data_IF_928482188153
#
_entry.id   IF_928482188153
#
_cell.length_a   1.000
_cell.length_b   1.000
_cell.length_c   1.000
_cell.angle_alpha   90.00
_cell.angle_beta   90.00
_cell.angle_gamma   90.00
#
_symmetry.space_group_name_H-M   'P 1'
#
loop_
_entity.id
_entity.type
_entity.pdbx_description
1 polymer ?
#
# COMPACT_ATOMS: atom_id res chain seq x y z
N UNK A 1 18.33 13.12 -1.99
CA UNK A 1 16.48 13.22 -2.98
C UNK A 1 15.64 14.46 -2.25
N UNK A 2 15.58 15.58 -3.64
CA UNK A 2 14.14 16.50 -2.72
C UNK A 2 12.84 16.49 -3.43
N UNK A 3 11.64 16.53 -2.29
CA UNK A 3 10.88 16.37 -2.51
C UNK A 3 9.64 17.59 -1.97
N UNK A 4 8.84 17.92 -2.67
CA UNK A 4 8.30 19.16 -2.37
C UNK A 4 9.13 20.52 -0.85
N UNK A 5 10.30 20.36 -0.84
CA UNK A 5 10.67 20.88 0.05
C UNK A 5 12.02 20.22 1.25
N UNK A 6 11.32 18.92 0.98
CA UNK A 6 12.03 17.68 2.05
C UNK A 6 13.04 17.46 1.87
N UNK A 7 13.87 16.91 2.24
CA UNK A 7 15.12 15.83 1.75
C UNK A 7 15.07 14.54 2.27
N UNK A 8 15.00 13.70 1.30
CA UNK A 8 14.64 12.11 1.27
C UNK A 8 16.40 11.64 1.60
N UNK A 9 16.49 10.60 1.99
CA UNK A 9 17.93 9.93 1.93
C UNK A 9 17.44 8.36 2.11
N UNK A 10 18.76 8.16 2.20
CA UNK A 10 18.69 6.45 1.72
C UNK A 10 17.83 5.61 1.05
N UNK A 11 17.64 6.36 -0.17
CA UNK A 11 16.55 5.75 -1.34
C UNK A 11 17.24 4.83 -1.89
N UNK A 12 18.58 4.24 -1.64
CA UNK A 12 18.93 3.34 -2.42
C UNK A 12 18.56 2.02 -1.45
N UNK A 13 18.22 2.07 -0.37
CA UNK A 13 18.06 0.53 1.21
C UNK A 13 17.36 -0.25 0.44
N UNK A 14 17.53 -1.38 0.50
CA UNK A 14 16.42 -2.80 0.24
C UNK A 14 15.22 -2.54 1.02
N UNK A 15 14.66 -2.48 0.66
CA UNK A 15 12.95 -2.46 1.66
C UNK A 15 12.30 -3.85 0.85
N UNK A 16 11.72 -4.48 2.48
CA UNK A 16 11.25 -5.71 2.40
C UNK A 16 10.08 -5.82 3.53
N UNK A 17 8.84 -5.91 3.12
CA UNK A 17 7.43 -6.04 3.77
C UNK A 17 7.65 -7.69 4.33
N UNK A 18 7.57 -7.94 5.73
CA UNK A 18 7.54 -9.41 6.03
C UNK A 18 5.92 -10.09 5.58
N UNK A 19 6.11 -10.95 4.81
CA UNK A 19 4.67 -12.10 4.45
C UNK A 19 5.29 -13.24 3.67
N UNK A 20 4.05 -14.26 4.30
CA UNK A 20 4.09 -16.39 4.02
C UNK A 20 5.09 -16.42 2.63
N UNK A 21 5.26 -15.29 1.00
CA UNK A 21 6.08 -15.21 -0.18
C UNK A 21 7.54 -14.57 0.33
N UNK A 22 7.63 -14.35 1.87
CA UNK A 22 9.19 -13.56 2.27
C UNK A 22 9.43 -14.12 3.06
N UNK A 23 9.89 -15.27 3.65
CA UNK A 23 10.79 -15.59 4.67
C UNK A 23 11.24 -15.05 6.23
N UNK A 24 11.65 -13.86 5.56
CA UNK A 24 12.55 -12.97 6.32
C UNK A 24 11.97 -11.74 7.45
N UNK A 25 12.41 -11.40 8.32
CA UNK A 25 12.15 -10.28 8.66
C UNK A 25 11.82 -8.92 8.43
N UNK A 26 10.88 -8.09 8.15
CA UNK A 26 11.14 -6.63 7.56
C UNK A 26 12.77 -6.26 7.74
N UNK A 27 12.77 -5.69 6.17
CA UNK A 27 14.29 -4.72 6.44
C UNK A 27 13.60 -3.78 5.51
N UNK A 28 14.11 -2.56 6.34
CA UNK A 28 14.34 -1.09 5.67
C UNK A 28 13.45 -0.18 5.90
N UNK A 29 12.46 -1.00 6.95
CA UNK A 29 11.25 -0.17 6.67
C UNK A 29 11.27 1.28 8.52
N UNK A 30 12.19 1.15 8.46
CA UNK A 30 12.19 2.44 9.74
C UNK A 30 11.14 3.40 9.91
N UNK A 31 11.24 3.93 8.18
CA UNK A 31 10.06 4.90 8.63
C UNK A 31 8.53 4.39 8.25
N UNK A 32 8.67 3.55 8.00
CA UNK A 32 6.88 2.78 7.97
C UNK A 32 7.12 2.76 9.61
N UNK A 33 7.95 1.80 10.49
CA UNK A 33 7.57 1.74 12.00
C UNK A 33 7.43 2.95 12.77
N UNK A 34 8.13 4.21 12.06
CA UNK A 34 7.83 4.97 12.63
C UNK A 34 6.70 5.97 12.55
N UNK A 35 6.41 5.99 11.29
CA UNK A 35 4.73 6.39 11.11
C UNK A 35 3.57 5.82 11.59
N UNK A 36 3.46 4.41 11.56
CA UNK A 36 2.77 3.33 12.06
C UNK A 36 2.89 3.61 13.98
N UNK A 37 3.45 4.03 14.11
CA UNK A 37 3.96 4.04 15.90
C UNK A 37 3.48 5.33 16.63
N UNK A 38 3.54 6.51 15.38
CA UNK A 38 3.20 7.93 15.88
C UNK A 38 2.05 8.05 16.76
N UNK A 39 2.07 9.62 17.66
CA UNK A 39 1.25 9.70 18.18
C UNK A 39 0.01 9.92 17.32
N UNK A 40 -1.48 9.40 17.17
CA UNK A 40 -2.38 9.83 16.14
C UNK A 40 -3.23 10.88 16.41
N UNK A 41 -3.40 11.35 17.81
CA UNK A 41 -4.21 12.18 18.28
C UNK A 41 -3.47 14.04 18.20
N UNK A 42 -1.81 13.22 17.68
CA UNK A 42 -1.38 14.51 17.64
C UNK A 42 -1.33 15.22 16.29
N UNK A 43 -2.01 14.18 15.45
CA UNK A 43 -2.09 14.46 13.92
C UNK A 43 -3.33 15.41 13.78
N UNK A 44 -3.02 16.49 12.67
CA UNK A 44 -4.30 17.10 12.35
C UNK A 44 -5.09 15.93 11.29
N UNK A 45 -6.43 16.53 10.65
CA UNK A 45 -7.37 15.95 10.19
C UNK A 45 -6.69 15.49 8.74
N UNK A 46 -6.06 16.17 8.26
CA UNK A 46 -5.09 15.67 6.47
C UNK A 46 -4.14 15.03 7.11
N UNK A 47 -2.78 15.17 8.00
CA UNK A 47 -2.17 14.37 8.23
C UNK A 47 -2.68 13.20 8.41
N UNK A 48 -3.67 12.67 9.12
CA UNK A 48 -4.35 11.02 9.89
C UNK A 48 -4.84 10.90 8.70
N UNK A 49 -5.46 11.64 7.72
CA UNK A 49 -5.76 10.87 6.34
C UNK A 49 -4.48 10.52 5.48
N UNK A 50 -3.81 10.89 5.42
CA UNK A 50 -2.66 10.57 4.83
C UNK A 50 -1.74 9.31 5.52
N UNK A 51 -1.70 9.30 6.08
CA UNK A 51 -1.22 8.11 7.34
C UNK A 51 -1.86 7.01 7.21
N UNK A 52 -3.07 7.28 7.50
CA UNK A 52 -3.95 6.11 7.02
C UNK A 52 -4.55 5.76 5.68
N UNK A 53 -4.36 6.57 4.64
CA UNK A 53 -4.07 6.31 3.48
C UNK A 53 -3.36 4.99 3.13
N UNK A 54 -2.06 5.95 3.30
CA UNK A 54 -0.33 4.55 3.42
C UNK A 54 -0.69 3.53 4.10
N UNK A 55 -0.90 3.13 5.26
CA UNK A 55 -1.34 2.13 6.29
C UNK A 55 -2.02 1.69 5.41
N UNK A 56 -3.49 1.65 4.70
CA UNK A 56 -4.39 1.30 4.23
C UNK A 56 -3.64 0.18 3.05
N UNK A 57 -2.62 0.65 2.20
CA UNK A 57 -1.87 0.46 1.22
C UNK A 57 -0.90 -0.69 1.77
N UNK A 58 -0.21 -0.58 2.82
CA UNK A 58 0.92 -1.47 3.51
C UNK A 58 0.01 -2.35 3.69
N UNK A 59 -0.87 -2.58 4.30
CA UNK A 59 -2.12 -3.39 4.77
C UNK A 59 -2.43 -4.49 3.83
N UNK A 60 -2.84 -3.69 2.60
CA UNK A 60 -3.72 -4.24 1.66
C UNK A 60 -2.30 -5.03 0.70
N UNK A 61 -0.71 -4.81 0.61
CA UNK A 61 0.14 -5.40 0.32
C UNK A 61 0.73 -6.63 0.82
N UNK A 62 0.19 -6.52 2.32
CA UNK A 62 0.50 -7.86 3.40
C UNK A 62 -0.55 -8.58 3.07
N UNK A 63 -1.85 -8.93 3.16
CA UNK A 63 -3.09 -9.42 2.46
C UNK A 63 -2.53 -10.14 1.32
N UNK A 64 -2.60 -9.45 0.20
CA UNK A 64 -2.33 -10.14 -0.83
C UNK A 64 -0.84 -10.60 -0.89
N UNK A 65 0.30 -10.24 -0.41
CA UNK A 65 1.46 -11.07 -0.77
C UNK A 65 1.63 -12.18 0.10
N UNK A 66 0.39 -12.50 1.22
CA UNK A 66 0.28 -13.44 2.18
C UNK A 66 -0.57 -14.77 1.76
N UNK A 67 -1.66 -14.33 1.17
CA UNK A 67 -2.58 -15.13 1.08
C UNK A 67 -3.16 -14.62 -0.18
N UNK A 68 -3.24 -13.92 -1.23
CA UNK A 68 -3.53 -13.16 -2.18
C UNK A 68 -5.22 -12.42 -2.27
N UNK A 69 -5.60 -11.82 -3.13
CA UNK A 69 -6.63 -11.23 -3.26
C UNK A 69 -7.72 -12.17 -2.64
N UNK A 70 -7.92 -13.28 -3.19
CA UNK A 70 -8.80 -13.87 -1.89
C UNK A 70 -8.62 -13.66 -0.18
N UNK A 71 -7.24 -13.91 0.04
CA UNK A 71 -7.10 -13.65 1.61
C UNK A 71 -7.77 -11.77 1.74
N UNK A 72 -7.01 -11.36 1.13
CA UNK A 72 -7.58 -10.00 0.84
C UNK A 72 -8.97 -9.34 0.71
N UNK A 73 -9.65 -9.60 0.57
CA UNK A 73 -11.16 -10.15 0.19
C UNK A 73 -11.80 -10.66 1.43
N UNK A 74 -11.43 -11.73 1.73
CA UNK A 74 -11.66 -12.49 3.10
C UNK A 74 -11.59 -12.31 4.20
N UNK A 75 -10.89 -10.75 4.50
CA UNK A 75 -9.90 -10.82 5.68
C UNK A 75 -11.27 -9.16 5.42
N UNK A 76 -12.01 -8.47 4.72
CA UNK A 76 -12.33 -7.30 4.51
C UNK A 76 -11.60 -6.55 4.32
N UNK A 77 -10.32 -6.61 3.93
CA UNK A 77 -9.35 -5.44 3.40
C UNK A 77 -9.51 -4.65 2.19
N UNK A 78 -10.42 -5.58 1.58
CA UNK A 78 -11.48 -3.95 0.20
C UNK A 78 -12.45 -3.22 0.84
N UNK A 79 -12.78 -3.35 2.54
CA UNK A 79 -13.74 -2.73 2.85
C UNK A 79 -13.45 -1.30 3.53
N UNK A 80 -14.12 -0.45 4.09
CA UNK A 80 -13.32 0.68 4.75
C UNK A 80 -13.93 0.35 6.59
N UNK A 81 -12.60 0.64 7.37
CA UNK A 81 -13.11 0.35 8.36
C UNK A 81 -12.67 1.73 9.43
N UNK A 82 -13.30 1.90 10.04
CA UNK A 82 -13.22 3.52 11.13
C UNK A 82 -12.24 2.73 12.04
N UNK A 83 -11.56 3.55 12.77
CA UNK A 83 -10.29 3.66 14.07
C UNK A 83 -10.87 2.76 15.36
N UNK A 84 -10.48 1.62 15.85
CA UNK A 84 -10.80 1.18 16.91
C UNK A 84 -10.79 2.28 18.14
N UNK A 85 -9.78 3.07 18.35
CA UNK A 85 -9.21 3.81 19.43
C UNK A 85 -8.76 4.74 18.52
N UNK A 86 -7.99 5.78 19.47
CA UNK A 86 -7.18 6.99 19.17
C UNK A 86 -6.52 7.41 19.15
N UNK A 87 -5.78 6.07 19.13
CA UNK A 87 -4.05 5.45 18.85
C UNK A 87 -4.19 4.46 16.67
N UNK A 88 -5.15 4.44 16.92
CA UNK A 88 -5.59 4.21 15.63
C UNK A 88 -5.61 4.95 14.40
N UNK A 89 -5.37 4.23 13.10
CA UNK A 89 -5.71 4.80 11.63
C UNK A 89 -6.87 4.47 11.22
N UNK A 90 -7.69 5.49 10.33
CA UNK A 90 -8.48 4.67 9.03
C UNK A 90 -7.87 3.48 8.63
N UNK A 91 -8.78 2.46 8.36
CA UNK A 91 -8.64 1.40 7.01
C UNK A 91 -9.72 2.20 5.80
N UNK A 92 -8.64 2.55 4.99
CA UNK A 92 -9.17 2.51 3.84
C UNK A 92 -9.90 1.59 2.73
N UNK A 93 -10.61 1.55 2.12
CA UNK A 93 -11.45 0.25 0.85
C UNK A 93 -10.54 0.45 0.04
N UNK A 94 -10.86 -0.44 -1.13
CA UNK A 94 -10.09 -0.65 -2.37
C UNK A 94 -9.88 0.23 -3.55
N UNK A 95 -10.71 1.67 -3.34
CA UNK A 95 -11.14 2.49 -4.28
C UNK A 95 -10.03 3.56 -3.97
N UNK A 96 -10.00 3.73 -2.12
CA UNK A 96 -9.12 4.83 -1.78
C UNK A 96 -7.81 4.43 -1.47
N UNK A 97 -7.64 2.91 -1.40
CA UNK A 97 -6.11 2.32 -1.87
C UNK A 97 -5.42 2.38 -3.17
N UNK A 98 -6.65 2.50 -4.81
CA UNK A 98 -6.40 2.71 -6.24
C UNK A 98 -5.46 3.85 -5.61
N UNK A 99 -6.44 5.00 -5.61
CA UNK A 99 -5.94 6.67 -5.47
C UNK A 99 -4.51 6.74 -4.83
N UNK A 100 -4.58 6.00 -3.44
CA UNK A 100 -2.98 6.11 -2.95
C UNK A 100 -1.79 5.46 -3.52
N UNK A 101 -2.03 4.10 -4.77
CA UNK A 101 -1.07 3.53 -5.46
C UNK A 101 -0.91 4.71 -6.78
N UNK A 102 -1.64 5.28 -6.90
CA UNK A 102 -1.79 6.01 -8.12
C UNK A 102 -0.60 7.26 -7.75
N UNK A 103 -0.97 7.97 -6.21
CA UNK A 103 -0.48 9.40 -5.92
C UNK A 103 1.08 8.35 -5.42
N UNK A 104 1.54 7.26 -4.92
CA UNK A 104 2.62 6.62 -4.44
C UNK A 104 3.61 6.43 -5.91
N UNK A 105 2.58 6.16 -7.49
CA UNK A 105 3.38 6.08 -8.44
C UNK A 105 4.03 7.48 -8.94
N UNK A 106 2.84 8.47 -8.93
CA UNK A 106 3.28 9.95 -9.09
C UNK A 106 4.60 10.03 -7.84
N UNK A 107 4.50 9.98 -6.93
CA UNK A 107 5.66 10.24 -5.85
C UNK A 107 6.56 9.67 -6.40
N UNK A 108 6.72 8.65 -7.23
CA UNK A 108 7.56 7.82 -7.53
C UNK A 108 8.55 8.77 -8.71
N UNK A 109 7.53 9.29 -9.23
CA UNK A 109 8.27 9.87 -10.49
C UNK A 109 9.02 10.85 -10.18
N UNK A 110 9.22 11.60 -8.80
CA UNK A 110 10.11 12.59 -8.65
C UNK A 110 10.70 12.13 -8.31
N UNK A 111 10.63 10.97 -7.08
CA UNK A 111 11.81 10.41 -5.90
C UNK A 111 12.95 9.39 -6.90
N UNK A 112 12.44 8.65 -7.73
CA UNK A 112 12.70 7.73 -8.10
C UNK A 112 12.83 7.78 -9.64
N UNK A 113 13.30 8.87 -10.64
CA UNK A 113 13.08 8.88 -11.84
C UNK A 113 14.20 7.96 -12.92
N UNK A 114 14.66 6.91 -12.15
CA UNK A 114 15.64 5.71 -12.81
C UNK A 114 14.57 4.53 -12.53
N UNK A 115 13.57 4.96 -12.06
CA UNK A 115 12.73 3.90 -12.19
C UNK A 115 11.00 3.81 -12.47
N UNK A 116 11.40 4.56 -14.09
CA UNK A 116 10.17 5.17 -14.52
C UNK A 116 9.36 3.78 -14.84
N UNK A 117 9.87 2.93 -15.34
CA UNK A 117 10.06 1.26 -15.51
C UNK A 117 8.35 0.83 -14.28
N UNK A 118 8.99 0.68 -13.32
CA UNK A 118 8.68 0.28 -11.78
C UNK A 118 7.48 1.16 -11.52
N UNK A 119 7.52 2.11 -11.35
CA UNK A 119 6.26 3.77 -11.25
C UNK A 119 5.45 3.10 -12.08
N UNK A 120 5.90 2.81 -13.68
CA UNK A 120 4.56 2.79 -14.30
C UNK A 120 3.81 1.51 -13.98
N UNK A 121 4.33 0.44 -13.97
CA UNK A 121 4.06 -0.63 -13.59
C UNK A 121 3.10 -1.13 -11.97
N UNK A 122 3.12 -0.43 -11.34
CA UNK A 122 2.31 0.08 -9.88
C UNK A 122 1.15 0.82 -10.49
N UNK A 123 1.12 1.90 -11.01
CA UNK A 123 0.29 2.54 -12.23
C UNK A 123 -1.17 1.48 -12.64
N UNK A 124 -0.32 0.58 -13.39
CA UNK A 124 -0.62 0.13 -14.14
C UNK A 124 -1.83 -0.88 -13.65
N UNK A 125 -0.90 -1.89 -12.32
CA UNK A 125 -1.40 -2.61 -11.52
C UNK A 125 -2.48 -2.15 -11.09
N UNK A 126 -2.51 -0.66 -10.44
CA UNK A 126 -3.72 -0.04 -9.51
C UNK A 126 -4.41 -0.21 -10.48
N UNK A 127 -4.44 0.20 -12.17
CA UNK A 127 -5.35 0.50 -12.66
C UNK A 127 -6.34 -1.43 -12.83
N UNK A 128 -5.48 -2.27 -13.68
CA UNK A 128 -6.29 -3.28 -13.05
C UNK A 128 -6.42 -3.76 -12.21
N UNK A 129 -6.17 -3.33 -10.49
CA UNK A 129 -6.65 -3.79 -9.29
C UNK A 129 -8.48 -3.19 -8.93
N UNK A 130 -8.02 -1.92 -9.99
CA UNK A 130 -9.41 -0.75 -9.83
C UNK A 130 -10.77 -1.62 -10.83
N UNK A 131 -10.08 -2.18 -11.82
CA UNK A 131 -11.56 -3.06 -12.45
C UNK A 131 -12.02 -4.28 -11.96
N UNK A 132 -11.35 -4.98 -10.47
CA UNK A 132 -11.68 -5.81 -10.10
C UNK A 132 -13.30 -5.47 -8.97
N UNK A 133 -14.22 -5.91 -9.32
CA UNK A 133 -15.60 -5.38 -8.50
C UNK A 133 -15.81 -6.39 -7.52
N UNK A 134 -14.78 -5.78 -6.23
CA UNK A 134 -15.39 -6.75 -4.61
C UNK A 134 -16.38 -6.51 -4.46
N UNK A 135 -17.82 -5.96 -4.66
CA UNK A 135 -18.74 -5.39 -4.06
C UNK A 135 -19.67 -7.00 -4.13
N UNK A 136 -19.53 -7.13 -5.39
CA UNK A 136 -20.03 -8.75 -6.50
C UNK A 136 -20.00 -9.88 -6.20
N UNK A 137 -18.54 -9.81 -5.11
CA UNK A 137 -18.12 -11.19 -4.61
C UNK A 137 -19.04 -11.97 -3.50
N UNK A 138 -20.09 -12.30 -3.80
CA UNK A 138 -20.82 -12.50 -2.32
C UNK A 138 -20.58 -13.59 -1.91
N UNK A 139 -20.87 -13.35 -0.70
CA UNK A 139 -19.92 -13.95 0.88
C UNK A 139 -19.81 -15.36 0.87
N UNK A 140 -19.04 -16.24 0.36
CA UNK A 140 -18.93 -17.96 1.21
C UNK A 140 -20.35 -18.96 0.42
N UNK A 141 -19.88 -19.43 -0.95
CA UNK A 141 -19.56 -20.89 -0.90
C UNK A 141 -18.73 -21.35 -1.91
N UNK A 142 -17.67 -21.67 -1.72
CA UNK A 142 -16.67 -21.98 -3.20
C UNK A 142 -16.83 -20.92 -4.60
N UNK A 143 -15.22 -20.68 -4.62
CA UNK A 143 -14.70 -20.19 -5.74
C UNK A 143 -15.02 -18.79 -5.95
N UNK A 144 -13.75 -18.16 -5.86
CA UNK A 144 -14.02 -16.66 -6.85
C UNK A 144 -15.48 -15.89 -7.48
N UNK A 145 -16.47 -15.30 -6.38
CA UNK A 145 -17.54 -15.03 -7.24
C UNK A 145 -17.63 -14.78 -8.86
N UNK A 146 -18.82 -15.23 -9.55
CA UNK A 146 -19.05 -15.35 -10.99
C UNK A 146 -18.73 -13.80 -11.86
N UNK A 147 -18.05 -12.59 -10.81
CA UNK A 147 -17.95 -11.43 -11.24
C UNK A 147 -16.53 -10.97 -12.11
N UNK A 148 -15.29 -10.96 -11.77
CA UNK A 148 -14.16 -11.29 -11.75
C UNK A 148 -13.66 -12.92 -12.33
N UNK A 149 -13.43 -12.35 -14.09
CA UNK A 149 -12.45 -13.33 -14.74
C UNK A 149 -11.88 -13.84 -13.87
N UNK A 150 -11.77 -15.04 -13.78
CA UNK A 150 -10.43 -15.89 -12.64
C UNK A 150 -9.35 -15.51 -12.87
N UNK A 151 -9.18 -15.66 -14.28
CA UNK A 151 -7.74 -15.32 -15.12
C UNK A 151 -7.49 -13.17 -14.81
N UNK A 152 -8.23 -12.56 -15.24
CA UNK A 152 -8.35 -11.04 -14.05
C UNK A 152 -7.53 -10.95 -12.99
N UNK A 153 -7.99 -11.75 -11.99
CA UNK A 153 -7.58 -12.10 -10.91
C UNK A 153 -6.01 -12.31 -10.39
N UNK A 154 -6.07 -13.83 -11.33
CA UNK A 154 -4.51 -14.29 -11.28
C UNK A 154 -3.93 -13.08 -12.07
N UNK A 155 -4.07 -12.77 -13.24
CA UNK A 155 -3.38 -11.43 -13.83
C UNK A 155 -2.68 -10.61 -13.14
N UNK A 156 -3.28 -10.06 -11.94
CA UNK A 156 -3.54 -8.82 -11.09
C UNK A 156 -2.51 -9.56 -10.20
N UNK A 157 -2.57 -10.39 -9.59
CA UNK A 157 -1.95 -11.21 -8.51
C UNK A 157 -0.71 -11.58 -8.97
N UNK A 158 -0.89 -12.08 -9.99
CA UNK A 158 0.55 -12.88 -11.44
C UNK A 158 1.66 -11.28 -11.57
N UNK A 159 1.12 -10.51 -11.85
CA UNK A 159 2.00 -9.29 -11.64
C UNK A 159 2.04 -8.67 -10.83
N UNK A 160 1.31 -8.53 -9.59
CA UNK A 160 1.72 -7.80 -8.23
C UNK A 160 3.11 -8.48 -7.80
N UNK A 161 3.00 -10.43 -7.62
CA UNK A 161 4.28 -10.66 -7.43
C UNK A 161 5.44 -10.75 -8.59
N UNK A 162 4.95 -10.07 -9.68
CA UNK A 162 6.31 -9.96 -10.44
C UNK A 162 7.18 -9.07 -10.18
N UNK A 163 6.77 -8.27 -8.97
CA UNK A 163 7.56 -7.66 -8.29
C UNK A 163 7.68 -5.92 -8.02
N UNK A 164 6.06 -5.89 -8.48
CA UNK A 164 5.19 -4.93 -8.33
C UNK A 164 4.88 -4.27 -6.50
N UNK A 165 5.06 -5.76 -5.78
CA UNK A 165 4.94 -5.65 -4.33
C UNK A 165 6.50 -4.88 -3.97
N UNK A 166 7.39 -5.50 -4.38
CA UNK A 166 8.93 -4.95 -3.88
C UNK A 166 8.14 -3.12 -3.97
N UNK A 167 8.43 -2.81 -5.62
CA UNK A 167 8.33 -1.40 -5.76
C UNK A 167 7.46 -0.87 -4.99
N UNK A 168 6.27 -1.66 -4.41
CA UNK A 168 5.00 -0.66 -3.53
C UNK A 168 5.81 -0.55 -1.90
N UNK A 169 6.38 -1.49 -1.60
CA UNK A 169 7.38 -1.43 -0.45
C UNK A 169 8.28 -0.23 -0.09
N UNK A 170 9.04 -0.04 -1.38
CA UNK A 170 9.92 1.11 -1.56
C UNK A 170 9.57 2.41 -1.61
N UNK A 171 8.53 2.58 -2.10
CA UNK A 171 7.43 3.64 -2.34
C UNK A 171 6.95 4.00 -1.34
N UNK A 172 6.29 2.85 -0.08
CA UNK A 172 5.45 3.31 1.26
C UNK A 172 6.51 3.74 1.99
N UNK A 173 7.97 2.87 2.32
CA UNK A 173 8.88 4.03 3.25
C UNK A 173 9.33 5.01 2.54
N UNK A 174 10.01 5.31 1.47
CA UNK A 174 9.90 6.55 0.70
C UNK A 174 9.16 7.60 1.05
N UNK A 175 7.85 7.75 1.00
CA UNK A 175 6.90 7.88 1.41
C UNK A 175 6.47 8.21 3.20
N UNK A 176 6.67 6.90 3.43
CA UNK A 176 6.54 7.44 5.15
C UNK A 176 7.78 8.26 5.51
N UNK A 177 8.57 8.09 5.08
CA UNK A 177 10.00 9.44 5.63
C UNK A 177 9.44 10.64 4.70
N UNK A 178 9.08 11.05 3.57
CA UNK A 178 8.30 11.86 3.67
C UNK A 178 7.38 12.97 4.52
N UNK A 179 6.12 11.78 5.00
CA UNK A 179 5.43 12.49 5.90
C UNK A 179 5.86 12.43 7.56
N UNK A 180 6.41 11.72 7.98
CA UNK A 180 6.96 11.95 9.48
C UNK A 180 8.32 13.26 9.10
N UNK A 181 9.06 13.42 7.66
CA UNK A 181 9.80 14.60 7.84
C UNK A 181 8.91 15.98 7.98
N UNK A 182 8.04 15.80 7.20
CA UNK A 182 6.91 17.01 6.86
C UNK A 182 6.08 17.04 8.40
N UNK A 183 5.54 16.53 8.55
CA UNK A 183 4.75 16.42 9.90
C UNK A 183 5.57 16.33 11.35
N UNK A 184 6.61 16.35 11.87
CA UNK A 184 7.41 16.22 12.44
C UNK A 184 7.19 15.60 13.56
N UNK A 185 6.91 14.01 13.02
CA UNK A 185 7.06 12.88 13.67
C UNK A 185 8.69 12.61 13.92
N UNK A 186 8.92 12.09 15.44
CA UNK A 186 10.12 12.11 15.87
C UNK A 186 9.52 10.51 16.49
#
# INVERSE_FOLDING_TARGET
>A
MKYKGIELEGLDKDVKLAHSRFTEADEGTDWIDKLLTCDKAALTPTQFHEVSALSSVINMDYQICNGGIGQYVGNGYHEYRAPYSDDDVEHYGAVEQVYMLRALADFGDNVFPYADSCNREVRQWANLFDHIDFDSVDYYDEVIGEYVSPEAVEECEQSYYGGVSDHVGLLCEAYAQYLCKSYGID
#
